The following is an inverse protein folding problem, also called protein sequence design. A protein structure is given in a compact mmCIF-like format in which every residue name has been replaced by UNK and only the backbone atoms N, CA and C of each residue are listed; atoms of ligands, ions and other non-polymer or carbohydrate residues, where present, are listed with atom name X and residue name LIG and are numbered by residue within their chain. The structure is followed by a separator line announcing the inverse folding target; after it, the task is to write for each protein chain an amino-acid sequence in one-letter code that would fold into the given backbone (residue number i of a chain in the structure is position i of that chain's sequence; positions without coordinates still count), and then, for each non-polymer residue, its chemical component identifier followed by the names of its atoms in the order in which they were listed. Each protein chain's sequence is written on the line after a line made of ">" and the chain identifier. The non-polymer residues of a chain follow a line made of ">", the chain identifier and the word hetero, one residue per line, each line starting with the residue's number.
data_IF_554828667802
#
_entry.id   IF_554828667802
#
_cell.length_a   1.000
_cell.length_b   1.000
_cell.length_c   1.000
_cell.angle_alpha   90.00
_cell.angle_beta   90.00
_cell.angle_gamma   90.00
#
_symmetry.space_group_name_H-M   'P 1'
#
loop_
_entity.id
_entity.type
_entity.pdbx_description
1 polymer ?
#
# COMPACT_ATOMS: atom_id res chain seq x y z
N UNK A 1 32.59 27.21 -6.09
CA UNK A 1 31.07 26.18 -6.27
C UNK A 1 31.61 25.32 -5.28
N UNK A 2 30.47 24.92 -4.26
CA UNK A 2 30.31 23.68 -3.24
C UNK A 2 30.50 22.39 -4.02
N UNK A 3 30.46 21.90 -3.92
CA UNK A 3 30.30 20.25 -4.94
C UNK A 3 29.24 19.53 -4.36
N UNK A 4 28.29 20.32 -3.23
CA UNK A 4 27.26 19.73 -2.41
C UNK A 4 25.83 20.12 -2.82
N UNK A 5 25.90 21.36 -4.10
CA UNK A 5 24.49 21.93 -4.30
C UNK A 5 23.49 20.80 -4.73
N UNK A 6 23.77 19.74 -5.55
CA UNK A 6 23.03 18.82 -5.84
C UNK A 6 22.36 17.93 -4.53
N UNK A 7 23.42 17.95 -3.27
CA UNK A 7 22.75 17.40 -2.19
C UNK A 7 21.85 18.09 -1.28
N UNK A 8 22.18 19.80 -1.25
CA UNK A 8 21.10 20.76 -0.90
C UNK A 8 19.73 20.84 -1.46
N UNK A 9 19.87 20.51 -2.34
CA UNK A 9 18.47 20.93 -3.46
C UNK A 9 17.93 19.52 -3.10
N UNK A 10 18.23 17.93 -3.01
CA UNK A 10 18.04 17.10 -3.45
C UNK A 10 17.36 17.11 -1.47
N UNK A 11 17.87 17.54 -0.58
CA UNK A 11 17.34 17.30 0.43
C UNK A 11 16.04 18.10 0.57
N UNK A 12 15.73 19.46 0.09
CA UNK A 12 15.04 20.31 0.26
C UNK A 12 14.05 19.75 -0.68
N UNK A 13 13.87 19.17 -1.32
CA UNK A 13 12.75 18.56 -2.44
C UNK A 13 12.30 17.55 -1.65
N UNK A 14 12.94 16.55 -1.10
CA UNK A 14 12.90 15.00 0.18
C UNK A 14 12.05 15.86 1.23
N UNK A 15 12.43 17.04 1.76
CA UNK A 15 11.95 17.15 3.00
C UNK A 15 10.68 17.63 2.85
N UNK A 16 10.52 18.67 1.53
CA UNK A 16 9.15 19.83 1.01
C UNK A 16 8.27 18.39 0.30
N UNK A 17 8.58 17.17 0.25
CA UNK A 17 7.55 16.27 -0.31
C UNK A 17 7.49 15.35 1.14
N UNK A 18 7.85 14.87 1.93
CA UNK A 18 7.77 14.44 3.34
C UNK A 18 6.87 15.49 4.17
N UNK A 19 6.92 16.74 4.28
CA UNK A 19 6.00 17.86 4.60
C UNK A 19 4.60 18.07 3.95
N UNK A 20 4.66 17.65 2.67
CA UNK A 20 3.39 17.08 1.91
C UNK A 20 2.78 16.20 2.46
N UNK A 21 3.21 14.60 2.68
CA UNK A 21 2.81 13.80 3.15
C UNK A 21 2.03 13.72 4.72
N UNK A 22 2.72 14.54 5.28
CA UNK A 22 2.09 15.37 6.77
C UNK A 22 1.37 16.13 7.18
N UNK A 23 1.05 16.67 5.72
CA UNK A 23 0.01 17.65 5.53
C UNK A 23 -1.15 16.77 4.96
N UNK A 24 -1.22 16.26 4.32
CA UNK A 24 -1.88 15.02 3.75
C UNK A 24 -2.86 14.08 5.13
N UNK A 25 -1.80 13.95 5.50
CA UNK A 25 -2.01 12.86 6.99
C UNK A 25 -2.91 13.51 8.36
N UNK A 26 -2.91 14.77 7.82
CA UNK A 26 -3.13 15.57 8.92
C UNK A 26 -2.35 16.03 10.25
N UNK A 27 -1.17 15.14 10.16
CA UNK A 27 -0.54 15.53 11.34
C UNK A 27 0.33 17.10 11.24
N UNK A 28 0.18 17.97 10.28
CA UNK A 28 0.83 18.85 9.77
C UNK A 28 2.19 19.03 9.41
N UNK A 29 2.41 19.47 8.24
CA UNK A 29 3.84 19.82 7.79
C UNK A 29 4.77 20.66 8.24
N UNK A 30 4.27 21.65 9.25
CA UNK A 30 4.92 22.48 10.13
C UNK A 30 6.02 21.92 11.35
N UNK A 31 5.57 20.02 11.27
CA UNK A 31 5.98 18.99 12.62
C UNK A 31 7.84 18.55 11.64
N UNK A 32 7.74 18.89 10.09
CA UNK A 32 9.15 18.54 10.09
C UNK A 32 10.27 19.94 8.65
N UNK A 33 11.22 20.45 9.49
CA UNK A 33 11.75 21.77 9.09
C UNK A 33 13.50 21.39 8.67
N UNK A 34 13.27 22.05 7.41
CA UNK A 34 14.84 22.16 7.19
C UNK A 34 15.31 23.38 7.09
N UNK A 35 16.91 23.64 7.47
CA UNK A 35 17.84 24.27 7.41
C UNK A 35 18.91 24.19 7.38
N UNK A 36 19.70 25.20 6.95
CA UNK A 36 21.16 24.90 6.86
C UNK A 36 22.44 26.61 7.57
N UNK A 37 22.82 25.73 8.38
CA UNK A 37 23.79 27.14 9.01
C UNK A 37 25.37 26.76 8.43
N UNK A 38 25.96 27.48 9.22
CA UNK A 38 27.41 27.43 9.23
C UNK A 38 28.23 27.49 10.51
N UNK A 39 29.23 26.76 10.63
CA UNK A 39 29.56 26.14 11.70
C UNK A 39 29.77 27.20 12.77
N UNK A 40 29.82 28.82 12.44
CA UNK A 40 30.04 29.91 13.03
C UNK A 40 28.77 30.53 13.36
N UNK A 41 27.45 30.21 12.61
CA UNK A 41 26.41 30.54 13.61
C UNK A 41 25.64 29.72 14.23
N UNK A 42 26.18 29.67 15.61
CA UNK A 42 25.70 29.26 16.58
C UNK A 42 24.46 29.52 16.96
N UNK A 43 24.22 31.08 17.08
CA UNK A 43 23.12 31.94 17.84
C UNK A 43 21.83 31.63 16.43
N UNK A 44 21.86 31.40 15.23
CA UNK A 44 20.88 31.21 14.09
C UNK A 44 20.55 29.79 14.97
N UNK A 45 21.20 29.08 14.48
CA UNK A 45 20.98 27.57 14.68
C UNK A 45 20.02 27.60 16.11
N UNK A 46 20.12 28.10 17.25
CA UNK A 46 19.77 28.34 18.87
C UNK A 46 18.48 28.80 18.53
N UNK A 47 18.21 29.83 17.40
CA UNK A 47 17.16 30.57 17.67
C UNK A 47 15.99 29.52 16.98
N UNK A 48 16.75 29.19 15.93
CA UNK A 48 15.82 28.01 14.63
C UNK A 48 15.05 26.79 15.58
N UNK A 49 16.05 26.55 16.36
CA UNK A 49 15.60 24.79 17.61
C UNK A 49 14.75 25.42 18.16
N UNK A 50 14.89 26.74 19.19
CA UNK A 50 13.85 27.61 20.06
C UNK A 50 12.48 27.83 19.32
N UNK A 51 12.69 28.27 17.95
CA UNK A 51 11.36 28.27 17.27
C UNK A 51 10.72 27.72 17.03
N UNK A 52 11.29 26.44 16.35
CA UNK A 52 10.78 25.12 16.11
C UNK A 52 9.93 24.89 17.36
N UNK A 53 11.02 24.30 18.84
CA UNK A 53 9.80 23.91 19.86
C UNK A 53 8.60 24.77 20.19
N UNK A 54 8.81 26.12 19.91
CA UNK A 54 7.68 26.91 20.33
C UNK A 54 6.24 26.35 19.02
N UNK A 55 6.85 26.05 18.17
CA UNK A 55 5.69 26.16 17.31
C UNK A 55 5.22 24.81 17.30
N UNK A 56 5.96 23.28 17.44
CA UNK A 56 5.59 22.50 17.70
C UNK A 56 4.38 22.02 18.98
N UNK A 57 5.02 22.66 20.33
CA UNK A 57 4.23 22.54 21.21
C UNK A 57 2.81 23.15 20.70
N UNK A 58 2.51 24.47 20.40
CA UNK A 58 1.43 25.00 19.89
C UNK A 58 0.65 24.15 18.95
N UNK A 59 1.16 23.18 18.18
CA UNK A 59 0.59 22.34 17.22
C UNK A 59 -0.09 20.94 18.13
N UNK A 60 0.41 20.73 19.38
CA UNK A 60 0.00 19.71 20.24
C UNK A 60 0.72 18.39 20.10
N UNK A 61 0.21 17.18 20.39
CA UNK A 61 0.40 16.29 20.57
C UNK A 61 0.36 15.29 19.65
N UNK A 62 1.29 14.37 19.11
CA UNK A 62 0.92 14.06 17.34
C UNK A 62 0.22 13.27 18.05
N UNK A 63 -1.43 12.49 16.82
CA UNK A 63 -2.24 12.01 17.24
C UNK A 63 -1.96 10.58 16.68
N UNK A 64 -0.20 10.45 15.86
CA UNK A 64 -0.01 8.61 15.83
C UNK A 64 0.90 8.29 17.34
N UNK A 65 0.10 7.43 17.54
CA UNK A 65 0.92 6.65 18.99
C UNK A 65 1.85 5.28 18.34
N UNK A 66 3.20 6.00 18.51
CA UNK A 66 4.08 4.70 18.14
C UNK A 66 3.90 3.99 18.75
N UNK A 67 3.76 2.36 18.43
CA UNK A 67 3.31 1.43 19.11
C UNK A 67 4.88 1.02 19.86
N UNK A 68 5.01 0.99 21.67
CA UNK A 68 5.22 1.04 22.74
C UNK A 68 6.18 0.59 22.65
N UNK A 69 7.36 1.66 22.91
CA UNK A 69 9.21 1.26 22.65
C UNK A 69 9.52 0.26 23.36
N UNK A 70 9.89 -0.72 22.48
CA UNK A 70 10.34 -2.25 23.14
C UNK A 70 9.22 -3.31 22.28
N UNK A 71 8.27 -2.83 21.18
CA UNK A 71 7.45 -3.47 20.28
C UNK A 71 8.25 -3.96 19.29
N UNK A 72 9.19 -3.42 18.86
CA UNK A 72 10.37 -3.74 18.24
C UNK A 72 10.71 -4.66 19.11
N UNK A 73 10.31 -5.89 18.64
CA UNK A 73 11.04 -7.20 19.39
C UNK A 73 12.49 -6.64 18.67
N UNK A 74 13.80 -6.85 19.49
CA UNK A 74 14.92 -7.12 19.10
C UNK A 74 14.80 -8.00 17.98
N UNK A 75 15.65 -7.79 16.64
CA UNK A 75 15.53 -8.85 15.82
C UNK A 75 15.85 -10.27 17.07
N UNK A 76 14.88 -11.20 16.92
CA UNK A 76 15.00 -12.31 18.09
C UNK A 76 15.34 -13.48 17.01
N UNK A 77 16.69 -14.36 16.91
CA UNK A 77 16.81 -15.44 16.23
C UNK A 77 15.53 -15.85 16.34
N UNK A 78 14.85 -16.24 15.23
CA UNK A 78 13.40 -16.97 14.94
C UNK A 78 13.44 -18.04 15.93
N UNK A 79 12.27 -18.98 16.60
CA UNK A 79 11.69 -19.97 16.68
C UNK A 79 10.33 -20.04 15.95
N UNK A 80 10.38 -21.30 14.92
CA UNK A 80 10.80 -22.11 15.11
C UNK A 80 11.82 -23.14 13.87
N UNK A 81 12.05 -24.01 14.29
CA UNK A 81 13.62 -25.01 13.19
C UNK A 81 12.05 -25.75 12.29
N UNK A 82 12.00 -26.84 11.18
CA UNK A 82 11.47 -26.96 10.79
C UNK A 82 10.64 -28.37 11.32
N UNK A 83 10.65 -28.30 12.14
CA UNK A 83 10.14 -29.32 13.42
C UNK A 83 8.64 -28.87 14.18
N UNK A 84 8.34 -27.31 14.15
CA UNK A 84 7.18 -27.10 14.14
C UNK A 84 5.94 -26.90 13.51
N UNK A 85 4.89 -27.66 14.31
CA UNK A 85 3.41 -27.93 13.70
C UNK A 85 3.09 -26.79 12.53
N UNK A 86 3.03 -25.28 12.97
CA UNK A 86 2.31 -24.04 11.83
C UNK A 86 3.92 -24.37 10.65
N UNK A 87 4.73 -24.55 10.62
CA UNK A 87 5.27 -24.39 9.64
C UNK A 87 5.15 -25.84 8.65
N UNK A 88 4.94 -26.60 9.27
CA UNK A 88 4.52 -27.87 8.71
C UNK A 88 3.13 -28.43 7.73
N UNK A 89 2.06 -27.68 8.28
CA UNK A 89 0.94 -27.22 8.27
C UNK A 89 1.01 -26.10 6.88
N UNK A 90 1.26 -25.18 6.83
CA UNK A 90 1.46 -24.56 5.70
C UNK A 90 2.26 -25.28 4.34
N UNK A 91 3.14 -25.69 4.50
CA UNK A 91 4.07 -26.46 3.36
C UNK A 91 3.60 -27.79 3.11
N UNK A 92 2.24 -28.32 3.69
CA UNK A 92 1.17 -29.23 3.43
C UNK A 92 0.37 -28.40 2.15
N UNK A 93 -0.76 -27.25 3.59
CA UNK A 93 -1.80 -26.44 2.73
C UNK A 93 -1.51 -26.02 1.49
N UNK A 94 -0.03 -25.46 0.79
CA UNK A 94 0.26 -25.22 -0.07
C UNK A 94 0.67 -26.72 -1.47
N UNK A 95 0.87 -27.32 -1.20
CA UNK A 95 1.16 -28.70 -2.08
C UNK A 95 2.73 -28.69 -2.27
N UNK A 96 3.85 -27.62 -1.16
CA UNK A 96 5.11 -27.18 -1.64
C UNK A 96 5.59 -28.48 -2.14
N UNK A 97 5.62 -29.85 -1.33
CA UNK A 97 6.05 -30.84 -1.57
C UNK A 97 6.02 -31.73 -3.21
N UNK A 98 4.93 -30.84 -3.62
CA UNK A 98 4.73 -31.47 -5.16
C UNK A 98 5.81 -30.89 -6.25
N UNK A 99 6.67 -30.17 -5.37
CA UNK A 99 7.62 -29.58 -6.50
C UNK A 99 8.47 -30.13 -6.93
N UNK A 100 8.05 -30.23 -8.91
CA UNK A 100 8.86 -31.45 -9.68
C UNK A 100 9.97 -30.62 -9.66
N UNK A 101 10.68 -29.37 -9.68
CA UNK A 101 11.75 -29.16 -9.71
C UNK A 101 12.27 -28.71 -11.10
N UNK A 102 11.11 -28.24 -12.41
CA UNK A 102 10.93 -28.42 -13.71
C UNK A 102 11.30 -26.92 -14.32
N UNK A 103 11.10 -25.81 -13.26
CA UNK A 103 11.70 -24.67 -13.48
C UNK A 103 10.79 -23.82 -14.02
N UNK A 104 10.07 -24.12 -14.66
CA UNK A 104 8.72 -23.36 -14.72
C UNK A 104 8.30 -21.62 -14.66
N UNK A 105 8.14 -22.23 -13.15
CA UNK A 105 7.96 -20.76 -12.50
C UNK A 105 9.34 -19.84 -12.08
N UNK A 106 10.30 -20.14 -12.06
CA UNK A 106 11.69 -19.43 -12.66
C UNK A 106 11.51 -18.88 -14.34
N UNK A 107 11.47 -19.56 -14.91
CA UNK A 107 11.36 -18.88 -16.53
C UNK A 107 10.47 -17.92 -16.84
N UNK A 108 9.12 -17.56 -16.25
CA UNK A 108 8.22 -16.77 -16.01
C UNK A 108 8.45 -15.51 -15.01
N UNK A 109 8.95 -16.31 -14.08
CA UNK A 109 9.56 -15.17 -12.81
C UNK A 109 10.20 -13.86 -13.12
N UNK A 110 9.65 -12.58 -13.20
CA UNK A 110 10.42 -11.65 -13.23
C UNK A 110 11.45 -11.49 -12.95
N UNK A 111 11.56 -11.70 -11.22
CA UNK A 111 12.91 -10.97 -10.32
C UNK A 111 13.67 -12.38 -11.28
N UNK A 112 13.56 -12.96 -11.30
CA UNK A 112 14.61 -14.69 -11.82
C UNK A 112 15.26 -13.68 -13.45
N UNK A 113 14.62 -13.36 -14.45
CA UNK A 113 14.50 -12.83 -15.47
C UNK A 113 15.43 -11.39 -15.48
N UNK A 114 15.40 -10.57 -14.52
CA UNK A 114 15.96 -9.26 -14.18
C UNK A 114 17.47 -9.64 -13.25
N UNK A 115 17.30 -11.26 -13.77
CA UNK A 115 19.09 -11.49 -13.09
C UNK A 115 18.98 -11.13 -10.97
N UNK A 116 17.92 -10.43 -10.44
CA UNK A 116 17.82 -10.44 -8.91
C UNK A 116 18.40 -12.20 -8.61
N UNK A 117 18.61 -12.24 -7.21
CA UNK A 117 19.04 -13.77 -6.58
C UNK A 117 17.68 -14.05 -6.09
N UNK A 118 16.58 -14.63 -6.71
CA UNK A 118 15.66 -15.38 -6.08
C UNK A 118 14.70 -16.10 -6.86
N UNK A 119 14.26 -17.27 -6.78
CA UNK A 119 13.98 -18.01 -7.94
C UNK A 119 12.86 -18.99 -7.06
N UNK A 120 11.64 -18.97 -7.17
CA UNK A 120 10.02 -19.96 -6.89
C UNK A 120 10.36 -21.06 -6.95
N UNK A 121 11.47 -21.71 -7.61
CA UNK A 121 11.89 -23.17 -7.84
C UNK A 121 13.14 -23.16 -6.79
N UNK A 122 13.93 -22.28 -6.82
CA UNK A 122 15.03 -22.80 -5.44
C UNK A 122 14.54 -22.57 -4.40
N UNK A 123 13.68 -21.95 -4.53
CA UNK A 123 13.17 -21.64 -2.40
C UNK A 123 12.41 -22.46 -2.31
N UNK A 124 11.69 -23.19 -3.08
CA UNK A 124 11.06 -24.47 -2.94
C UNK A 124 12.15 -25.71 -2.46
N UNK A 125 12.39 -25.94 -3.46
CA UNK A 125 13.62 -26.76 -3.01
C UNK A 125 14.32 -26.80 -1.91
N UNK A 126 15.28 -25.65 -1.74
CA UNK A 126 15.01 -24.64 -0.22
C UNK A 126 15.07 -25.11 1.00
N UNK A 127 13.72 -25.11 0.80
CA UNK A 127 12.65 -25.30 1.81
C UNK A 127 12.19 -26.71 1.85
N UNK A 128 12.19 -27.68 0.83
CA UNK A 128 12.20 -29.19 0.76
C UNK A 128 13.26 -29.56 1.42
N UNK A 129 14.56 -28.91 1.09
CA UNK A 129 15.57 -29.39 1.33
C UNK A 129 16.22 -29.01 3.00
N UNK A 130 16.06 -27.85 3.50
CA UNK A 130 16.73 -27.22 4.84
C UNK A 130 15.88 -26.68 5.28
N UNK A 131 14.17 -27.06 5.15
CA UNK A 131 13.24 -26.42 5.64
C UNK A 131 13.22 -25.06 5.55
N UNK A 132 12.12 -24.29 6.20
CA UNK A 132 11.78 -22.77 6.33
C UNK A 132 12.80 -21.79 6.79
N UNK A 133 13.64 -22.57 8.01
CA UNK A 133 14.06 -21.82 8.99
C UNK A 133 15.78 -21.62 7.82
N UNK A 134 16.02 -22.02 6.91
CA UNK A 134 17.21 -21.87 6.14
C UNK A 134 17.09 -20.44 5.71
N UNK A 135 18.31 -19.76 6.24
CA UNK A 135 18.92 -18.55 6.30
C UNK A 135 18.55 -17.53 4.98
N UNK A 136 18.69 -18.32 3.91
CA UNK A 136 18.42 -17.60 2.49
C UNK A 136 17.01 -17.92 1.84
N UNK A 137 16.00 -18.74 2.57
CA UNK A 137 14.33 -18.33 2.44
C UNK A 137 14.32 -17.10 3.47
N UNK A 138 14.65 -16.59 4.54
CA UNK A 138 14.48 -15.59 5.52
C UNK A 138 14.84 -14.36 4.52
N UNK A 139 16.12 -14.26 3.72
CA UNK A 139 16.22 -13.14 3.10
C UNK A 139 15.56 -12.95 1.65
N UNK A 140 15.48 -14.41 1.12
CA UNK A 140 14.12 -14.46 -0.22
C UNK A 140 13.29 -13.93 -0.26
N UNK A 141 12.39 -14.29 1.11
CA UNK A 141 10.91 -14.30 0.53
C UNK A 141 10.36 -13.48 0.44
N UNK A 142 11.05 -12.17 0.75
CA UNK A 142 10.81 -10.78 0.86
C UNK A 142 10.77 -10.11 -0.61
N UNK A 143 11.70 -11.04 -1.25
CA UNK A 143 11.84 -10.31 -2.71
C UNK A 143 10.68 -11.00 -3.67
N UNK A 144 9.58 -11.91 -3.52
CA UNK A 144 8.58 -12.18 -4.07
C UNK A 144 7.84 -11.22 -4.16
N UNK A 145 7.70 -10.80 -5.72
CA UNK A 145 6.13 -10.03 -6.08
C UNK A 145 4.69 -10.97 -6.04
N UNK A 146 4.85 -11.45 -5.53
CA UNK A 146 3.65 -12.83 -5.35
C UNK A 146 2.43 -12.39 -6.27
N UNK A 147 2.80 -12.20 -7.32
CA UNK A 147 2.49 -12.09 -8.75
C UNK A 147 1.63 -12.95 -9.18
N UNK A 148 1.70 -14.26 -8.93
CA UNK A 148 0.85 -15.26 -9.55
C UNK A 148 1.33 -16.33 -10.82
N UNK A 149 2.40 -15.28 -11.70
CA UNK A 149 2.39 -16.09 -13.28
C UNK A 149 3.72 -17.34 -12.45
N UNK A 150 3.92 -17.69 -11.50
CA UNK A 150 4.52 -19.11 -11.04
C UNK A 150 3.77 -19.97 -10.74
N UNK A 151 2.49 -19.79 -10.04
CA UNK A 151 1.11 -20.57 -10.34
C UNK A 151 0.73 -20.62 -11.38
N UNK A 152 0.25 -20.10 -12.59
CA UNK A 152 0.05 -20.46 -13.50
C UNK A 152 0.53 -21.13 -14.94
N UNK A 153 1.89 -21.17 -14.62
CA UNK A 153 3.14 -22.12 -14.84
C UNK A 153 3.09 -23.17 -14.29
N UNK A 154 2.51 -23.52 -13.17
CA UNK A 154 3.31 -24.69 -12.22
C UNK A 154 2.46 -26.03 -12.75
N UNK A 155 3.08 -26.69 -13.38
CA UNK A 155 2.21 -28.26 -13.67
C UNK A 155 1.43 -29.20 -12.42
N UNK A 156 2.12 -28.76 -11.32
CA UNK A 156 1.74 -28.78 -9.99
C UNK A 156 0.83 -28.53 -9.23
N UNK A 157 0.60 -27.59 -10.00
CA UNK A 157 -0.76 -26.31 -9.38
C UNK A 157 -0.61 -25.77 -7.93
N UNK A 158 0.86 -25.90 -7.37
CA UNK A 158 1.43 -25.54 -6.22
C UNK A 158 1.10 -23.46 -6.14
N UNK A 159 -0.01 -23.36 -5.00
CA UNK A 159 0.14 -21.97 -5.11
C UNK A 159 1.27 -21.08 -3.84
N UNK A 160 2.76 -21.33 -5.34
CA UNK A 160 3.36 -20.67 -4.33
C UNK A 160 3.21 -19.19 -4.33
N UNK A 161 2.39 -18.32 -4.52
CA UNK A 161 2.06 -16.56 -4.03
C UNK A 161 1.67 -16.61 -2.88
N UNK A 162 0.50 -17.51 -2.17
CA UNK A 162 -0.26 -17.66 -1.51
C UNK A 162 0.38 -18.15 -0.10
N UNK A 163 1.48 -19.07 -0.61
CA UNK A 163 2.15 -19.76 0.50
C UNK A 163 3.28 -18.40 0.80
N UNK A 164 4.19 -17.91 0.40
CA UNK A 164 4.73 -16.45 0.54
C UNK A 164 4.02 -15.05 1.64
N UNK A 165 2.65 -14.99 1.05
CA UNK A 165 2.30 -14.30 1.78
C UNK A 165 1.49 -15.07 3.25
N UNK A 166 1.36 -16.26 3.32
CA UNK A 166 1.36 -16.34 5.02
C UNK A 166 2.67 -16.49 5.48
N UNK A 167 3.69 -17.39 4.41
CA UNK A 167 4.91 -17.11 5.62
C UNK A 167 5.17 -15.87 5.77
N UNK A 168 5.43 -14.81 5.35
CA UNK A 168 5.46 -13.60 5.57
C UNK A 168 4.61 -13.07 6.87
N UNK A 169 3.54 -13.45 6.91
CA UNK A 169 3.02 -13.13 7.95
C UNK A 169 3.34 -14.05 9.54
N UNK A 170 3.95 -15.30 9.33
CA UNK A 170 4.40 -15.74 10.18
C UNK A 170 5.64 -15.49 11.14
N UNK A 171 6.23 -14.43 9.72
CA UNK A 171 7.85 -13.90 9.67
C UNK A 171 8.01 -12.42 10.38
N UNK A 172 6.69 -11.50 9.76
CA UNK A 172 6.21 -10.23 9.55
C UNK A 172 6.38 -9.64 11.43
N UNK A 173 6.13 -10.25 12.42
CA UNK A 173 6.57 -10.29 14.26
C UNK A 173 7.87 -9.43 14.34
N UNK A 174 9.08 -10.33 13.36
CA UNK A 174 10.25 -10.29 13.92
C UNK A 174 10.65 -9.36 12.73
N UNK A 175 10.27 -8.38 12.31
CA UNK A 175 10.70 -7.73 10.94
C UNK A 175 11.67 -8.40 9.98
N UNK A 176 11.59 -7.84 8.70
CA UNK A 176 12.31 -7.65 7.68
C UNK A 176 13.87 -8.01 7.69
N UNK A 177 14.61 -8.65 7.69
CA UNK A 177 16.01 -9.13 7.56
C UNK A 177 16.89 -9.03 6.21
N UNK A 178 15.58 -8.84 5.05
CA UNK A 178 15.90 -9.28 3.63
C UNK A 178 15.42 -8.34 2.64
N UNK A 179 15.73 -8.68 1.18
CA UNK A 179 15.48 -7.59 0.16
C UNK A 179 13.90 -7.41 0.18
N UNK A 180 13.22 -6.31 0.73
CA UNK A 180 11.97 -6.13 0.72
C UNK A 180 11.25 -5.50 -0.52
N UNK A 181 10.64 -6.50 -1.33
CA UNK A 181 9.95 -5.82 -2.51
C UNK A 181 8.46 -4.84 -2.21
N UNK A 182 8.44 -5.09 -0.67
CA UNK A 182 6.60 -4.52 -0.50
C UNK A 182 7.58 -4.07 0.92
N UNK A 183 7.79 -2.79 1.06
CA UNK A 183 8.52 -2.02 2.39
C UNK A 183 9.31 -0.72 2.68
N UNK A 184 9.13 -0.42 3.64
CA UNK A 184 9.66 1.04 3.76
C UNK A 184 8.37 2.14 4.07
N UNK A 185 7.98 3.27 2.66
CA UNK A 185 7.44 4.12 3.32
C UNK A 185 5.73 4.15 3.33
N UNK A 186 5.40 2.88 1.95
CA UNK A 186 3.98 3.53 2.08
C UNK A 186 3.17 1.92 3.50
N UNK A 187 4.08 1.31 3.73
CA UNK A 187 3.94 0.31 4.98
C UNK A 187 3.82 1.37 6.24
N UNK A 188 4.83 2.02 6.23
CA UNK A 188 4.92 2.92 7.19
C UNK A 188 3.71 3.90 7.47
N UNK A 189 3.29 4.45 6.31
CA UNK A 189 2.38 5.43 6.05
C UNK A 189 0.91 4.48 6.47
N UNK A 190 1.00 3.42 6.25
CA UNK A 190 -0.68 2.69 6.48
C UNK A 190 -0.40 2.61 7.68
N UNK A 191 0.58 1.63 8.38
CA UNK A 191 0.77 1.63 10.31
C UNK A 191 0.01 3.38 10.98
N UNK A 192 0.65 4.38 10.05
CA UNK A 192 0.20 5.48 10.33
C UNK A 192 -1.58 5.68 10.56
N UNK A 193 -1.98 5.08 9.26
CA UNK A 193 -3.28 5.40 9.36
C UNK A 193 -4.04 4.10 9.95
N UNK A 194 -3.40 3.84 10.91
CA UNK A 194 -4.10 2.86 12.25
C UNK A 194 -4.67 3.70 13.25
N UNK A 195 -3.88 4.63 13.48
CA UNK A 195 -4.10 5.51 14.62
C UNK A 195 -5.88 5.67 14.16
N UNK A 196 -6.59 5.79 15.82
CA UNK A 196 -7.82 6.49 15.53
C UNK A 196 -8.55 7.46 15.83
N UNK A 197 -7.39 8.21 16.16
CA UNK A 197 -7.35 10.31 16.36
C UNK A 197 -6.87 11.02 15.27
N UNK A 198 -6.06 9.63 13.80
CA UNK A 198 -5.62 10.55 13.15
C UNK A 198 -7.50 11.43 11.62
N UNK A 199 -7.19 12.29 11.42
CA UNK A 199 -7.06 12.85 10.85
C UNK A 199 -7.07 13.61 9.46
N UNK A 200 -6.79 12.99 8.42
CA UNK A 200 -6.50 12.83 7.05
C UNK A 200 -7.54 14.16 6.45
N UNK A 201 -6.87 14.77 5.43
CA UNK A 201 -6.94 15.63 4.34
C UNK A 201 -6.50 15.29 3.14
N UNK A 202 -7.38 14.31 2.65
CA UNK A 202 -7.10 13.39 1.11
C UNK A 202 -7.61 13.52 0.48
N UNK A 203 -9.00 14.28 0.21
CA UNK A 203 -9.57 15.34 -0.46
C UNK A 203 -9.36 16.84 -0.86
N UNK A 204 -8.74 17.63 0.06
CA UNK A 204 -8.72 19.07 0.31
C UNK A 204 -7.75 19.26 -1.12
N UNK A 205 -7.44 18.85 -2.05
CA UNK A 205 -6.85 18.96 -3.51
C UNK A 205 -7.76 19.07 -4.83
N UNK A 206 -9.56 18.56 -4.16
CA UNK A 206 -10.28 18.47 -5.26
C UNK A 206 -10.58 19.28 -6.39
N UNK A 207 -10.53 19.47 -7.61
CA UNK A 207 -11.01 20.47 -8.40
C UNK A 207 -12.71 20.90 -7.60
N UNK A 208 -13.13 22.27 -8.30
CA UNK A 208 -13.95 22.71 -8.07
C UNK A 208 -15.37 22.11 -8.76
N UNK A 209 -15.00 21.61 -9.99
CA UNK A 209 -15.95 21.23 -11.11
C UNK A 209 -16.08 20.08 -10.62
N UNK A 210 -15.47 19.50 -10.05
CA UNK A 210 -16.15 18.07 -9.34
C UNK A 210 -17.58 17.46 -8.51
N UNK A 211 -18.55 17.31 -8.83
CA UNK A 211 -19.57 17.11 -7.75
C UNK A 211 -19.63 16.24 -7.41
N UNK A 212 -19.47 16.75 -5.77
CA UNK A 212 -20.09 15.33 -4.66
C UNK A 212 -21.48 15.99 -3.99
N UNK A 213 -21.63 14.69 -3.53
CA UNK A 213 -22.85 14.24 -2.76
C UNK A 213 -23.06 14.04 -1.19
N UNK A 214 -23.05 14.35 0.35
CA UNK A 214 -22.54 13.78 0.99
C UNK A 214 -23.43 12.58 1.69
N UNK A 215 -24.67 12.94 1.35
CA UNK A 215 -25.78 12.18 1.17
C UNK A 215 -26.43 10.94 0.36
N UNK A 216 -25.02 11.00 -0.52
CA UNK A 216 -25.51 9.64 -1.81
C UNK A 216 -24.94 8.55 -0.75
N UNK A 217 -25.87 7.46 -1.64
CA UNK A 217 -25.84 6.09 -1.31
C UNK A 217 -24.56 5.37 -2.14
N UNK A 218 -24.16 5.97 -2.77
CA UNK A 218 -22.66 6.11 -3.39
C UNK A 218 -21.44 6.41 -2.89
N UNK A 219 -20.52 5.92 -1.97
CA UNK A 219 -19.26 6.23 -2.44
C UNK A 219 -18.27 6.17 -3.43
N UNK A 220 -17.35 7.16 -3.71
CA UNK A 220 -16.13 7.13 -4.16
C UNK A 220 -15.28 6.86 -3.53
N UNK A 221 -14.36 6.10 -2.83
CA UNK A 221 -12.87 5.12 -2.93
C UNK A 221 -11.44 5.50 -3.82
N UNK A 222 -10.81 6.48 -3.49
CA UNK A 222 -9.92 6.67 -4.12
C UNK A 222 -8.90 5.74 -3.40
N UNK A 223 -8.48 5.59 -2.08
CA UNK A 223 -7.25 4.56 -2.27
C UNK A 223 -6.07 5.54 -1.41
N UNK A 224 -5.26 5.13 -2.10
CA UNK A 224 -3.97 5.65 -1.72
C UNK A 224 -2.90 6.43 -3.12
N UNK A 225 -4.17 6.72 -4.01
CA UNK A 225 -3.55 7.23 -5.22
C UNK A 225 -2.83 9.17 -5.01
N UNK A 226 -3.28 9.59 -4.38
CA UNK A 226 -2.72 11.23 -4.45
C UNK A 226 -0.77 11.30 -3.62
N UNK A 227 -0.65 10.12 -2.69
CA UNK A 227 0.26 10.39 -2.11
C UNK A 227 1.59 9.39 -2.81
N UNK A 228 1.48 9.07 -3.98
CA UNK A 228 1.93 8.25 -5.29
C UNK A 228 3.15 9.71 -5.79
N UNK A 229 1.38 10.75 -5.88
CA UNK A 229 1.93 11.80 -7.06
C UNK A 229 2.95 12.47 -6.11
N UNK A 230 3.11 12.67 -4.30
CA UNK A 230 4.24 13.53 -3.50
C UNK A 230 5.39 12.64 -3.73
N UNK A 231 5.32 10.93 -3.42
CA UNK A 231 6.57 10.32 -3.05
C UNK A 231 7.54 10.07 -4.59
N UNK A 232 6.51 9.79 -5.63
CA UNK A 232 6.97 9.29 -7.18
C UNK A 232 7.79 11.24 -7.50
N UNK A 233 7.40 11.64 -7.02
CA UNK A 233 7.06 13.15 -8.09
C UNK A 233 8.52 14.10 -9.12
N UNK A 234 9.78 13.36 -8.03
CA UNK A 234 11.01 13.76 -8.62
C UNK A 234 11.49 12.75 -9.56
N UNK A 235 11.10 11.68 -8.98
CA UNK A 235 11.56 10.47 -9.94
C UNK A 235 11.23 9.82 -11.65
N UNK A 236 9.41 9.90 -11.25
CA UNK A 236 8.61 9.48 -12.00
C UNK A 236 8.10 10.27 -12.62
N UNK A 237 7.89 11.42 -11.76
CA UNK A 237 6.46 12.40 -12.28
C UNK A 237 4.84 11.79 -12.15
N UNK A 238 4.53 11.12 -11.90
CA UNK A 238 3.41 10.29 -12.12
C UNK A 238 2.25 11.33 -11.77
N UNK A 239 1.02 11.17 -12.20
CA UNK A 239 -0.21 12.24 -11.98
C UNK A 239 -1.20 10.79 -11.92
N UNK A 240 -1.47 10.32 -10.32
CA UNK A 240 -2.16 9.25 -10.05
C UNK A 240 -3.29 9.82 -9.51
N UNK A 241 -3.59 11.15 -9.15
CA UNK A 241 -4.54 12.17 -8.73
C UNK A 241 -5.35 12.29 -9.65
N UNK A 242 -5.49 12.33 -11.32
CA UNK A 242 -5.77 12.58 -12.20
C UNK A 242 -6.71 11.32 -12.56
N UNK A 243 -6.05 10.60 -12.40
CA UNK A 243 -7.29 9.30 -12.33
C UNK A 243 -8.20 9.25 -11.24
N UNK A 244 -7.96 9.60 -10.00
CA UNK A 244 -9.13 9.81 -9.19
C UNK A 244 -10.49 10.79 -9.68
N UNK A 245 -9.64 12.28 -10.23
CA UNK A 245 -10.72 12.98 -10.65
C UNK A 245 -11.35 12.78 -12.15
N UNK A 246 -10.76 11.98 -12.99
CA UNK A 246 -11.48 11.37 -13.94
C UNK A 246 -12.37 10.39 -13.61
N UNK A 247 -11.96 9.79 -12.48
CA UNK A 247 -13.01 8.99 -11.72
C UNK A 247 -14.25 9.41 -11.51
N UNK A 248 -14.15 10.49 -11.01
CA UNK A 248 -15.46 11.53 -10.21
C UNK A 248 -16.22 11.92 -11.06
N UNK A 249 -15.34 12.62 -12.47
CA UNK A 249 -15.83 13.39 -13.43
C UNK A 249 -16.61 12.60 -14.51
N UNK A 250 -16.00 11.16 -14.97
CA UNK A 250 -16.74 10.14 -15.77
C UNK A 250 -17.99 10.10 -14.45
N UNK A 251 -18.21 9.34 -13.21
CA UNK A 251 -19.23 9.28 -12.49
C UNK A 251 -20.38 10.50 -12.54
N UNK A 252 -20.21 11.79 -12.44
CA UNK A 252 -21.26 13.15 -12.71
C UNK A 252 -21.31 13.70 -14.13
N UNK A 253 -20.58 12.68 -15.09
CA UNK A 253 -20.80 12.61 -16.62
C UNK A 253 -22.35 11.38 -16.74
N UNK A 254 -22.46 10.78 -15.89
CA UNK A 254 -23.58 9.53 -15.51
C UNK A 254 -24.64 10.13 -14.32
N UNK A 255 -24.60 11.26 -14.10
CA UNK A 255 -25.13 11.72 -13.15
C UNK A 255 -25.32 11.36 -12.12
N UNK A 256 -24.28 10.52 -11.29
CA UNK A 256 -24.01 10.31 -10.32
C UNK A 256 -22.77 11.04 -9.41
N UNK A 257 -23.55 11.35 -8.51
CA UNK A 257 -22.91 12.36 -7.66
C UNK A 257 -22.47 11.73 -6.18
N UNK A 258 -21.61 11.00 -6.26
CA UNK A 258 -21.18 10.58 -5.09
C UNK A 258 -21.16 10.88 -3.88
N UNK A 259 -20.87 10.18 -2.41
CA UNK A 259 -20.11 11.49 -1.29
C UNK A 259 -18.32 10.33 -1.70
N UNK A 260 -17.94 11.54 -0.88
CA UNK A 260 -16.91 11.27 -0.59
C UNK A 260 -16.04 11.04 1.12
N UNK A 261 -15.05 10.55 1.15
CA UNK A 261 -14.63 10.09 2.67
C UNK A 261 -13.62 11.22 3.11
N UNK A 262 -13.77 12.32 3.74
CA UNK A 262 -13.11 13.26 3.80
C UNK A 262 -11.27 12.63 4.26
N UNK A 263 -11.52 12.12 5.23
CA UNK A 263 -10.47 11.38 6.42
C UNK A 263 -10.28 9.88 5.88
N UNK A 264 -10.39 9.67 4.05
CA UNK A 264 -9.96 8.73 3.94
C UNK A 264 -8.64 7.72 4.30
N UNK A 265 -8.81 6.63 4.34
CA UNK A 265 -7.59 6.03 4.62
C UNK A 265 -7.25 4.86 3.38
N UNK A 266 -6.03 5.03 2.90
CA UNK A 266 -5.77 3.26 2.53
C UNK A 266 -6.22 2.01 2.88
N UNK A 267 -6.80 1.23 1.80
CA UNK A 267 -7.22 0.21 2.25
C UNK A 267 -6.30 -0.73 3.04
N UNK A 268 -5.30 -0.37 2.83
CA UNK A 268 -4.15 -1.50 3.99
C UNK A 268 -3.48 -2.74 2.98
N UNK A 269 -3.73 -2.59 1.39
CA UNK A 269 -3.24 -3.95 0.72
C UNK A 269 -1.98 -4.55 1.26
N UNK A 270 -0.80 -3.15 1.27
CA UNK A 270 0.21 -3.31 1.20
C UNK A 270 0.43 -4.55 2.50
N UNK A 271 0.08 -4.10 3.62
CA UNK A 271 -0.04 -4.71 4.79
C UNK A 271 0.09 -5.98 5.22
N UNK A 272 -1.16 -6.79 4.19
CA UNK A 272 -1.61 -7.97 4.28
C UNK A 272 -0.84 -8.69 3.60
N UNK A 273 -0.24 -7.95 2.29
CA UNK A 273 0.57 -8.64 1.57
C UNK A 273 2.32 -8.84 2.09
N UNK A 274 2.71 -7.80 2.89
CA UNK A 274 3.72 -8.26 3.55
C UNK A 274 3.41 -8.79 5.01
N UNK A 275 2.47 -9.32 5.22
CA UNK A 275 2.12 -10.26 6.59
C UNK A 275 2.02 -9.26 7.79
N UNK A 276 1.79 -8.20 7.81
CA UNK A 276 1.35 -6.86 8.62
C UNK A 276 -0.20 -7.03 8.95
N UNK A 277 -0.45 -8.72 9.08
CA UNK A 277 -2.23 -9.01 9.16
C UNK A 277 -2.63 -8.02 10.58
N UNK A 278 -1.92 -7.96 11.60
CA UNK A 278 -2.55 -6.89 12.84
C UNK A 278 -3.05 -5.53 12.22
N UNK A 279 -2.19 -4.81 11.94
CA UNK A 279 -2.25 -3.38 11.42
C UNK A 279 -3.36 -3.68 10.26
N UNK A 280 -3.56 -4.47 9.18
CA UNK A 280 -4.53 -4.64 7.87
C UNK A 280 -5.70 -4.84 8.54
N UNK A 281 -6.47 -5.24 9.85
CA UNK A 281 -7.40 -5.92 10.41
C UNK A 281 -7.86 -4.54 11.44
N UNK A 282 -6.95 -3.89 11.65
CA UNK A 282 -7.05 -2.39 12.56
C UNK A 282 -7.65 -1.35 11.43
N UNK A 283 -6.78 -1.27 10.35
CA UNK A 283 -7.02 -0.11 9.27
C UNK A 283 -8.31 -0.85 8.72
N UNK A 284 -8.51 -1.81 8.16
CA UNK A 284 -10.26 -2.69 7.48
C UNK A 284 -11.38 -1.89 8.75
N UNK A 285 -11.05 -2.52 9.97
CA UNK A 285 -12.33 -1.87 10.80
C UNK A 285 -12.40 -0.32 10.94
N UNK A 286 -11.25 0.49 10.89
CA UNK A 286 -12.03 1.61 10.99
C UNK A 286 -12.32 2.23 9.32
N UNK A 287 -12.02 1.70 8.61
CA UNK A 287 -12.54 1.98 7.04
C UNK A 287 -14.22 1.60 7.38
N UNK A 288 -14.31 0.44 7.59
CA UNK A 288 -15.83 -0.20 7.51
C UNK A 288 -16.27 0.75 8.49
N UNK A 289 -16.24 0.67 9.60
CA UNK A 289 -16.54 1.61 10.77
C UNK A 289 -16.95 3.23 9.96
N UNK A 290 -15.85 3.74 9.48
CA UNK A 290 -15.83 5.01 8.84
C UNK A 290 -16.84 4.98 7.67
N UNK A 291 -16.78 4.24 6.46
CA UNK A 291 -18.24 4.12 5.46
C UNK A 291 -19.12 3.90 6.41
N UNK A 292 -19.23 2.55 7.15
CA UNK A 292 -21.13 2.31 7.29
C UNK A 292 -21.92 3.71 8.03
N UNK A 293 -20.37 4.54 8.89
CA UNK A 293 -21.47 5.88 9.34
C UNK A 293 -22.08 6.70 8.29
N UNK A 294 -21.48 6.69 7.04
CA UNK A 294 -22.51 7.57 6.16
C UNK A 294 -23.44 7.05 5.22
N UNK A 295 -23.86 5.36 6.02
CA UNK A 295 -25.20 4.99 5.52
C UNK A 295 -25.26 4.48 4.16
N UNK A 296 -23.52 4.66 3.20
CA UNK A 296 -23.61 3.97 2.13
C UNK A 296 -23.90 2.73 1.61
N UNK A 297 -24.52 2.13 0.52
CA UNK A 297 -25.10 1.29 -0.02
C UNK A 297 -24.24 0.69 -1.08
N UNK A 298 -23.58 1.55 -1.59
CA UNK A 298 -22.34 0.92 -2.55
C UNK A 298 -20.70 1.88 -2.41
N UNK A 299 -19.72 1.12 -2.27
CA UNK A 299 -18.38 1.77 -2.77
C UNK A 299 -17.88 1.35 -3.91
N UNK A 300 -17.80 2.53 -4.88
CA UNK A 300 -17.05 2.41 -6.16
C UNK A 300 -15.73 3.12 -5.83
N UNK A 301 -14.77 2.22 -6.73
CA UNK A 301 -13.60 2.55 -6.59
C UNK A 301 -12.55 1.94 -7.85
N UNK A 302 -12.04 2.96 -8.49
CA UNK A 302 -11.02 2.85 -9.78
C UNK A 302 -10.06 1.77 -9.44
N UNK A 303 -9.19 1.82 -8.41
CA UNK A 303 -7.97 0.69 -7.91
C UNK A 303 -8.34 -0.95 -7.84
N UNK A 304 -7.82 -2.10 -8.80
CA UNK A 304 -8.51 -3.42 -8.76
C UNK A 304 -7.44 -3.63 -7.08
N UNK A 305 -6.87 -3.21 -6.69
CA UNK A 305 -6.62 -3.49 -4.98
C UNK A 305 -7.36 -2.98 -4.34
N UNK A 306 -7.92 -1.80 -4.52
CA UNK A 306 -9.00 -1.44 -3.01
C UNK A 306 -10.70 -2.09 -3.55
N UNK A 307 -10.51 -2.54 -5.06
CA UNK A 307 -12.07 -3.47 -5.17
C UNK A 307 -11.61 -4.77 -4.48
N UNK A 308 -10.56 -5.32 -4.70
CA UNK A 308 -10.40 -6.62 -3.81
C UNK A 308 -10.38 -6.46 -2.68
N UNK A 309 -9.29 -5.48 -2.23
CA UNK A 309 -9.27 -5.57 -0.56
C UNK A 309 -10.59 -5.09 0.02
N UNK A 310 -11.82 -4.18 -0.24
CA UNK A 310 -12.46 -4.27 0.23
C UNK A 310 -13.55 -5.20 -0.43
N UNK A 311 -13.14 -5.57 -1.24
CA UNK A 311 -14.95 -6.54 -1.27
C UNK A 311 -14.35 -7.80 -0.77
N UNK A 312 -13.09 -8.63 -0.77
CA UNK A 312 -13.35 -9.93 -0.47
C UNK A 312 -11.74 -9.80 0.84
N UNK A 313 -10.84 -9.16 0.70
CA UNK A 313 -9.70 -9.50 1.94
C UNK A 313 -9.85 -9.22 3.14
N UNK A 314 -11.06 -7.68 3.33
CA UNK A 314 -11.57 -8.16 4.49
C UNK A 314 -12.29 -9.03 5.54
N UNK A 315 -13.63 -9.65 4.66
CA UNK A 315 -14.30 -10.64 4.93
C UNK A 315 -13.12 -11.79 5.37
N UNK A 316 -12.56 -12.33 4.34
CA UNK A 316 -11.37 -13.11 5.03
C UNK A 316 -10.13 -12.60 6.39
N UNK A 317 -10.17 -11.47 6.93
CA UNK A 317 -9.68 -11.17 8.35
C UNK A 317 -10.78 -11.05 9.29
N UNK A 318 -11.83 -11.25 8.85
CA UNK A 318 -13.08 -11.32 10.17
C UNK A 318 -13.38 -10.09 9.95
N UNK A 319 -13.36 -8.93 9.03
CA UNK A 319 -14.36 -7.62 9.14
C UNK A 319 -15.16 -7.60 7.66
N UNK A 320 -16.24 -7.61 8.07
CA UNK A 320 -17.57 -7.78 7.04
C UNK A 320 -17.85 -6.36 7.35
N UNK A 321 -17.75 -5.62 5.95
CA UNK A 321 -18.21 -5.00 4.96
C UNK A 321 -20.13 -4.72 4.91
N UNK A 322 -20.62 -3.68 5.65
CA UNK A 322 -22.13 -3.93 5.34
C UNK A 322 -22.86 -3.30 4.37
N UNK A 323 -21.57 -3.17 2.87
CA UNK A 323 -21.89 -2.39 1.57
C UNK A 323 -21.64 -3.23 0.95
N UNK A 324 -22.07 -3.24 -0.81
CA UNK A 324 -21.45 -3.55 -1.70
C UNK A 324 -20.39 -2.82 -2.22
N UNK A 325 -18.99 -3.81 -2.56
CA UNK A 325 -18.01 -3.14 -3.51
C UNK A 325 -18.21 -3.16 -5.36
N UNK A 326 -18.24 -2.00 -5.91
CA UNK A 326 -18.02 -1.93 -7.39
C UNK A 326 -16.96 -1.35 -7.80
N UNK A 327 -15.78 -2.16 -9.33
CA UNK A 327 -15.27 -1.67 -9.50
C UNK A 327 -15.61 -0.71 -10.48
N UNK A 328 -14.90 0.51 -10.92
CA UNK A 328 -15.51 1.72 -11.50
C UNK A 328 -15.92 1.07 -12.81
N UNK A 329 -15.32 0.13 -13.74
CA UNK A 329 -15.32 0.09 -15.01
C UNK A 329 -16.61 -1.02 -15.14
N UNK A 330 -17.33 -1.54 -14.00
CA UNK A 330 -18.22 -2.29 -13.72
C UNK A 330 -19.54 -1.74 -13.98
N UNK A 331 -19.35 -0.70 -13.26
CA UNK A 331 -20.36 0.23 -12.76
C UNK A 331 -20.63 1.28 -14.14
N UNK A 332 -19.54 1.37 -14.87
CA UNK A 332 -19.80 2.01 -16.13
C UNK A 332 -19.96 1.12 -17.53
N UNK A 333 -19.84 0.37 -17.19
CA UNK A 333 -20.81 -0.66 -18.55
C UNK A 333 -22.14 -1.03 -17.78
N UNK A 334 -22.37 -1.06 -16.75
CA UNK A 334 -23.99 -0.58 -16.40
C UNK A 334 -24.42 0.33 -16.83
N UNK A 335 -23.95 1.63 -16.90
CA UNK A 335 -24.90 2.40 -17.62
C UNK A 335 -24.50 2.77 -18.81
N UNK A 336 -23.54 2.42 -19.34
CA UNK A 336 -23.23 2.37 -20.79
C UNK A 336 -24.54 1.75 -21.51
N UNK A 337 -24.31 0.38 -21.06
CA UNK A 337 -25.51 -0.21 -21.55
C UNK A 337 -27.24 -0.23 -21.44
N UNK A 338 -27.43 0.99 -21.14
CA UNK A 338 -28.56 1.80 -20.53
C UNK A 338 -29.16 2.34 -21.97
N UNK A 339 -27.81 2.54 -23.10
CA UNK A 339 -28.03 2.86 -24.08
C UNK A 339 -27.96 4.76 -24.46
N UNK A 340 -27.56 5.39 -23.53
CA UNK A 340 -27.90 6.73 -23.19
C UNK A 340 -26.57 7.49 -24.02
N UNK A 341 -25.42 6.58 -24.67
CA UNK A 341 -24.04 6.87 -24.84
C UNK A 341 -23.87 6.70 -26.13
N UNK A 342 -22.71 7.77 -27.30
CA UNK A 342 -22.16 7.53 -28.32
C UNK A 342 -21.00 7.66 -28.02
N UNK A 343 -20.41 6.85 -28.63
CA UNK A 343 -18.44 6.82 -28.35
C UNK A 343 -18.28 7.37 -29.79
N UNK A 344 -17.35 7.97 -29.55
CA UNK A 344 -16.08 8.91 -31.17
C UNK A 344 -15.04 7.69 -31.35
N UNK A 345 -14.93 7.31 -32.47
CA UNK A 345 -13.77 6.57 -32.70
C UNK A 345 -12.57 7.49 -32.17
N UNK A 346 -11.27 6.84 -31.28
CA UNK A 346 -10.73 7.16 -31.13
C UNK A 346 -9.44 6.40 -32.40
N UNK A 347 -8.91 7.22 -32.88
CA UNK A 347 -7.80 7.56 -33.56
C UNK A 347 -6.24 6.75 -33.71
N UNK A 348 -6.14 6.35 -32.62
CA UNK A 348 -5.09 6.04 -31.72
C UNK A 348 -5.26 4.24 -31.55
N UNK A 349 -4.30 3.66 -31.57
CA UNK A 349 -3.98 2.26 -31.01
C UNK A 349 -3.74 2.18 -29.52
N UNK A 350 -4.68 1.47 -28.83
CA UNK A 350 -3.82 1.35 -27.34
C UNK A 350 -3.55 -0.40 -27.09
N UNK A 351 -2.81 -0.73 -25.89
CA UNK A 351 -2.54 -1.63 -25.80
C UNK A 351 -3.37 -1.61 -24.54
N UNK A 352 -4.05 -2.96 -24.13
CA UNK A 352 -5.05 -2.65 -22.02
C UNK A 352 -3.89 -4.01 -21.44
N UNK A 353 -3.90 -3.21 -20.47
CA UNK A 353 -3.07 -3.81 -19.71
C UNK A 353 -4.18 -4.29 -17.99
N UNK A 354 -4.28 -5.32 -18.53
CA UNK A 354 -5.01 -6.17 -16.81
C UNK A 354 -4.52 -5.93 -15.74
N UNK A 355 -5.11 -5.58 -14.76
CA UNK A 355 -3.96 -5.46 -13.62
C UNK A 355 -3.75 -7.02 -13.14
N UNK A 356 -2.61 -6.98 -12.32
CA UNK A 356 -1.72 -8.39 -12.30
C UNK A 356 -2.65 -9.00 -10.67
N UNK A 357 -3.95 -8.32 -10.32
CA UNK A 357 -4.51 -9.35 -9.45
C UNK A 357 -6.32 -8.55 -9.18
#
# INVERSE_FOLDING_TARGET
>A
TCRYGSGTDNTTHNVESTRGILEMLGIGKERLRWATFLPEDADGLLRFLQNFQKDVQVLGKNPVIPPVAGSHAPSHPRPPSVLDEPARKLLAEHDIYACQECGKCSSACPITLVGKPFSPRAMAGRIIASGMSDPAVDADIWSCLTCGLCHDRCPSAIDFPEFIRELRALESPGGSVGHEAHGGFFQSLMRTMTSPDLRLRHWDWLPDDVRTDPDSKILFFGGCAPYFDIFFRQHLGVQTSDILVDSLRLLNFFDITPAILTDERCCGHDLLWSGDRENFRKLARLNVDAIAALGVEEVVTACPECFRTLGHDYREQGVEPPFRVTHLYELLEREIDKGAIAFEPMGERLTFQDPCR
#
